data_IF_409507127666
#
_entry.id   IF_409507127666
#
_cell.length_a   1.000
_cell.length_b   1.000
_cell.length_c   1.000
_cell.angle_alpha   90.00
_cell.angle_beta   90.00
_cell.angle_gamma   90.00
#
_symmetry.space_group_name_H-M   'P 1'
#
loop_
_entity.id
_entity.type
_entity.pdbx_description
1 polymer ?
#
# COMPACT_ATOMS: atom_id res chain seq x y z
N UNK A 1 12.24 2.93 11.11
CA UNK A 1 11.97 1.94 12.17
C UNK A 1 10.70 2.71 13.09
N UNK A 2 10.73 4.34 12.58
CA UNK A 2 9.37 4.82 13.80
C UNK A 2 7.64 4.04 12.95
N UNK A 3 7.90 4.18 11.84
CA UNK A 3 6.42 3.35 11.09
C UNK A 3 6.42 1.95 11.63
N UNK A 4 7.39 1.02 11.96
CA UNK A 4 7.17 -0.19 12.35
C UNK A 4 6.43 0.04 14.17
N UNK A 5 7.17 1.26 14.51
CA UNK A 5 7.43 1.11 15.92
C UNK A 5 5.23 2.02 15.99
N UNK A 6 4.88 2.52 15.04
CA UNK A 6 3.53 2.71 15.45
C UNK A 6 2.58 2.14 14.99
N UNK A 7 2.81 1.06 13.79
CA UNK A 7 2.09 0.06 13.92
C UNK A 7 2.31 -1.14 15.03
N UNK A 8 2.83 -1.21 15.11
CA UNK A 8 3.19 -2.37 16.73
C UNK A 8 2.70 -2.28 17.79
N UNK A 9 2.38 -0.69 17.92
CA UNK A 9 1.90 0.09 19.22
C UNK A 9 0.36 0.23 18.98
N UNK A 10 0.02 0.42 17.96
CA UNK A 10 -1.78 0.64 17.27
C UNK A 10 -1.93 -1.28 17.66
N UNK A 11 -1.58 -1.81 17.52
CA UNK A 11 -1.93 -3.48 17.43
C UNK A 11 -1.67 -4.16 18.59
N UNK A 12 -1.12 -3.35 19.64
CA UNK A 12 -1.14 -3.87 20.67
C UNK A 12 -2.00 -3.09 21.82
N UNK A 13 -3.13 -1.78 20.71
CA UNK A 13 -3.67 -1.00 21.97
C UNK A 13 -3.04 0.07 22.68
N UNK A 14 -1.70 0.06 21.96
CA UNK A 14 -1.10 1.46 22.59
C UNK A 14 -1.18 2.66 21.99
N UNK A 15 -2.37 3.36 21.84
CA UNK A 15 -2.54 4.57 21.00
C UNK A 15 -1.79 5.77 21.10
N UNK A 16 -1.70 5.91 22.76
CA UNK A 16 -0.34 7.11 22.81
C UNK A 16 1.43 6.92 21.76
N UNK A 17 1.88 5.74 22.51
CA UNK A 17 3.05 5.37 21.55
C UNK A 17 2.86 5.52 20.41
N UNK A 18 1.89 5.27 19.40
CA UNK A 18 1.49 4.97 17.98
C UNK A 18 1.34 6.14 18.06
N UNK A 19 0.69 7.17 18.28
CA UNK A 19 0.93 8.74 17.73
C UNK A 19 2.02 9.29 18.01
N UNK A 20 2.73 8.99 19.30
CA UNK A 20 4.21 9.64 19.53
C UNK A 20 5.20 9.30 18.34
N UNK A 21 4.54 8.33 17.16
CA UNK A 21 5.53 7.62 16.63
C UNK A 21 5.38 8.19 15.55
N UNK A 22 3.81 8.63 15.19
CA UNK A 22 3.59 9.29 13.54
C UNK A 22 4.08 10.96 14.43
N UNK A 23 3.92 11.46 15.23
CA UNK A 23 4.48 12.45 15.12
C UNK A 23 5.82 13.12 14.95
N UNK A 24 6.63 12.37 15.60
CA UNK A 24 7.90 12.09 15.08
C UNK A 24 8.14 12.20 13.72
N UNK A 25 7.76 11.48 12.90
CA UNK A 25 7.80 11.47 11.64
C UNK A 25 7.53 13.13 10.91
N UNK A 26 5.83 13.23 11.19
CA UNK A 26 5.67 14.55 10.83
C UNK A 26 6.06 16.08 11.28
N UNK A 27 6.84 16.30 12.98
CA UNK A 27 7.66 17.00 12.94
C UNK A 27 8.69 17.14 12.31
N UNK A 28 9.29 16.10 11.90
CA UNK A 28 10.82 16.23 11.18
C UNK A 28 10.97 17.02 9.46
N UNK A 29 9.67 17.01 9.50
CA UNK A 29 9.50 17.69 8.40
C UNK A 29 8.20 19.06 8.36
N UNK A 30 8.52 19.27 9.52
CA UNK A 30 7.49 20.76 10.07
C UNK A 30 5.83 20.79 9.48
N UNK A 31 5.49 19.48 9.42
CA UNK A 31 3.60 18.95 9.00
C UNK A 31 3.08 18.73 10.64
N UNK A 32 2.25 19.59 11.18
CA UNK A 32 1.63 19.28 12.28
C UNK A 32 0.78 17.84 12.24
N UNK A 33 0.30 17.58 13.38
CA UNK A 33 -0.02 16.24 14.04
C UNK A 33 -0.65 16.56 15.42
N UNK A 34 -2.12 16.16 15.26
CA UNK A 34 -3.12 15.80 15.90
C UNK A 34 -3.01 14.52 16.48
N UNK A 35 -3.02 14.13 17.84
CA UNK A 35 -3.71 12.56 18.11
C UNK A 35 -4.96 12.19 17.50
N UNK A 36 -4.76 11.06 17.19
CA UNK A 36 -6.34 9.81 16.50
C UNK A 36 -5.98 8.68 17.58
N UNK A 37 -7.48 8.36 17.22
CA UNK A 37 -7.83 7.13 17.83
C UNK A 37 -8.76 6.02 16.93
N UNK A 38 -8.49 4.82 17.49
CA UNK A 38 -9.42 3.82 16.36
C UNK A 38 -8.91 3.94 15.22
N UNK A 39 -9.59 3.37 14.16
CA UNK A 39 -9.65 3.80 12.67
C UNK A 39 -9.45 4.80 12.05
N UNK A 40 -9.30 5.83 12.56
CA UNK A 40 -8.45 7.44 12.07
C UNK A 40 -7.06 7.42 12.34
N UNK A 41 -6.36 6.85 13.75
CA UNK A 41 -5.23 6.72 14.07
C UNK A 41 -4.41 5.28 12.66
N UNK A 42 -5.54 4.56 12.86
CA UNK A 42 -4.68 3.22 11.91
C UNK A 42 -4.53 3.52 10.22
N UNK A 43 -5.96 4.53 9.67
CA UNK A 43 -5.71 5.17 8.44
C UNK A 43 -4.31 6.41 8.38
N UNK A 44 -3.80 7.10 9.33
CA UNK A 44 -3.27 7.94 9.81
C UNK A 44 -1.56 6.98 9.71
N UNK A 45 -1.54 6.18 10.56
CA UNK A 45 0.19 5.13 10.48
C UNK A 45 -0.07 4.88 8.54
N UNK A 46 -1.24 3.97 8.35
CA UNK A 46 -0.92 3.77 6.57
C UNK A 46 -1.13 4.90 5.58
N UNK A 47 -1.04 5.90 5.84
CA UNK A 47 -1.09 7.09 5.25
C UNK A 47 0.40 7.50 5.08
N UNK A 48 1.22 8.23 6.77
CA UNK A 48 2.55 7.94 6.73
C UNK A 48 3.31 6.74 6.04
N UNK A 49 2.86 5.77 6.20
CA UNK A 49 3.91 4.54 5.96
C UNK A 49 4.01 4.70 3.98
N UNK A 50 2.63 5.18 3.30
CA UNK A 50 2.25 5.04 2.08
C UNK A 50 3.16 5.87 1.51
N UNK A 51 3.36 7.36 2.41
CA UNK A 51 4.26 8.33 1.71
C UNK A 51 5.94 8.66 1.81
N UNK A 52 5.87 7.54 3.06
CA UNK A 52 7.38 7.93 3.57
C UNK A 52 8.23 6.71 3.23
N UNK A 53 7.56 5.88 2.50
CA UNK A 53 8.29 4.74 1.94
C UNK A 53 7.56 4.24 0.39
N UNK A 54 7.28 5.85 -0.21
CA UNK A 54 7.13 5.96 -1.41
C UNK A 54 8.08 5.36 -2.33
N UNK A 55 8.06 4.73 -3.48
CA UNK A 55 9.07 4.27 -4.18
C UNK A 55 10.32 3.05 -3.61
N UNK A 56 9.96 2.50 -2.04
CA UNK A 56 10.60 2.06 -2.08
C UNK A 56 9.75 0.30 -1.60
N UNK A 57 8.90 -0.04 -2.73
CA UNK A 57 8.10 -1.34 -2.97
C UNK A 57 7.53 -1.93 -1.62
N UNK A 58 7.45 -0.63 -0.54
CA UNK A 58 6.55 -1.54 0.77
C UNK A 58 5.07 -1.58 0.58
N UNK A 59 4.87 -0.75 -0.09
CA UNK A 59 2.73 -0.53 -0.31
C UNK A 59 2.08 -1.84 -0.60
N UNK A 60 2.73 -2.47 -1.92
CA UNK A 60 2.65 -3.69 -1.97
C UNK A 60 2.18 -4.92 -1.01
N UNK A 61 4.08 -4.92 -0.38
CA UNK A 61 3.93 -5.83 1.01
C UNK A 61 2.89 -5.60 1.62
N UNK A 62 3.01 -4.02 2.22
CA UNK A 62 1.62 -3.83 3.02
C UNK A 62 0.09 -4.48 3.48
N UNK A 63 -0.11 -4.01 2.05
CA UNK A 63 -1.17 -4.65 1.29
C UNK A 63 -1.56 -6.25 1.70
N UNK A 64 -0.69 -6.86 1.34
CA UNK A 64 -0.73 -8.21 1.36
C UNK A 64 -0.29 -8.49 2.58
N UNK A 65 0.46 -8.00 3.45
CA UNK A 65 0.21 -8.27 5.34
C UNK A 65 -0.89 -8.20 5.44
N UNK A 66 -1.46 -7.21 5.85
CA UNK A 66 -2.76 -6.74 6.14
C UNK A 66 -3.95 -7.68 5.91
N UNK A 67 -3.61 -7.91 4.68
CA UNK A 67 -5.24 -8.79 3.72
C UNK A 67 -5.86 -8.01 3.23
N UNK A 68 -5.56 -6.69 2.54
CA UNK A 68 -6.19 -5.99 1.66
C UNK A 68 -5.98 -5.76 0.50
N UNK A 69 -4.66 -6.31 -0.03
CA UNK A 69 -4.53 -6.37 -1.79
C UNK A 69 -5.54 -6.66 -2.58
N UNK A 70 -6.58 -7.68 -2.31
CA UNK A 70 -7.63 -8.02 -2.73
C UNK A 70 -9.02 -7.42 -2.82
N UNK A 71 -8.48 -6.35 -1.99
CA UNK A 71 -9.72 -5.32 -2.31
C UNK A 71 -9.91 -4.28 -3.32
N UNK A 72 -11.13 -3.83 -3.47
CA UNK A 72 -11.08 -2.78 -4.39
C UNK A 72 -10.02 -1.34 -4.15
N UNK A 73 -9.65 -0.63 -4.89
CA UNK A 73 -8.68 0.76 -5.27
C UNK A 73 -9.93 1.66 -4.46
N UNK A 74 -9.61 2.29 -3.68
CA UNK A 74 -8.13 2.82 -3.02
C UNK A 74 -7.50 2.04 -2.07
N UNK A 75 -8.59 0.82 -1.30
CA UNK A 75 -8.24 0.61 -0.08
C UNK A 75 -7.39 -0.57 -0.34
N UNK A 76 -7.45 -1.59 -1.63
CA UNK A 76 -6.85 -2.47 -2.00
C UNK A 76 -5.94 -2.19 -3.82
N UNK A 77 -5.73 -3.34 -4.34
CA UNK A 77 -4.96 -3.19 -5.39
C UNK A 77 -6.09 -3.38 -6.67
N UNK A 78 -7.30 -4.00 -6.63
CA UNK A 78 -8.32 -4.40 -7.77
C UNK A 78 -9.19 -3.08 -8.36
N UNK A 79 -8.86 -3.07 -9.45
CA UNK A 79 -9.52 -2.10 -10.43
C UNK A 79 -8.63 -0.70 -10.32
N UNK A 80 -7.18 -0.79 -10.18
CA UNK A 80 -6.84 0.49 -9.74
C UNK A 80 -5.94 0.77 -11.36
N UNK A 81 -6.26 1.77 -11.85
CA UNK A 81 -5.91 2.41 -13.28
C UNK A 81 -4.64 3.39 -12.63
N UNK A 82 -3.38 3.44 -14.19
CA UNK A 82 -2.76 3.81 -13.40
C UNK A 82 -3.04 5.68 -14.61
N UNK A 83 -3.22 6.54 -14.17
CA UNK A 83 -3.22 8.04 -14.65
C UNK A 83 -2.15 8.49 -15.09
N UNK A 84 -1.86 9.32 -15.42
CA UNK A 84 -1.14 10.29 -16.04
C UNK A 84 -1.59 11.70 -15.80
N UNK A 85 -0.63 12.89 -15.42
CA UNK A 85 -0.37 14.06 -15.40
C UNK A 85 -0.24 14.89 -16.57
N UNK A 86 -1.12 15.40 -17.65
CA UNK A 86 -0.70 15.70 -18.40
C UNK A 86 -0.83 17.21 -18.05
N UNK A 87 -0.16 17.88 -18.71
CA UNK A 87 0.26 19.33 -18.97
C UNK A 87 -0.34 19.88 -20.49
N UNK A 88 -1.05 20.78 -20.66
CA UNK A 88 -1.45 21.42 -21.65
C UNK A 88 -1.27 23.11 -21.64
N UNK A 89 -0.31 23.18 -22.42
CA UNK A 89 -0.10 24.61 -22.45
C UNK A 89 -1.25 25.74 -23.00
N UNK A 90 -1.56 27.10 -22.37
CA UNK A 90 -2.83 27.35 -22.75
C UNK A 90 -2.15 28.69 -23.72
N UNK A 91 -3.38 29.29 -24.58
CA UNK A 91 -2.74 30.52 -25.67
C UNK A 91 -1.75 31.63 -24.59
N UNK A 92 -2.07 31.65 -23.44
CA UNK A 92 -1.51 32.54 -22.32
C UNK A 92 -0.37 32.62 -21.70
N UNK A 93 0.35 31.41 -22.22
CA UNK A 93 1.74 30.69 -21.51
C UNK A 93 1.62 29.75 -19.94
N UNK A 94 -0.06 29.92 -19.48
CA UNK A 94 0.06 28.88 -18.83
C UNK A 94 -0.42 27.12 -18.70
N UNK A 95 -0.59 26.69 -17.70
CA UNK A 95 -0.50 25.22 -17.85
C UNK A 95 -2.13 24.78 -17.14
N UNK A 96 -2.73 23.77 -17.53
CA UNK A 96 -3.30 23.15 -17.05
C UNK A 96 -3.39 22.11 -16.54
N UNK A 97 -3.89 21.01 -15.71
CA UNK A 97 -3.17 19.81 -15.39
C UNK A 97 -4.43 18.80 -15.90
N UNK A 98 -4.63 17.88 -16.26
CA UNK A 98 -5.24 17.22 -16.76
C UNK A 98 -5.22 15.37 -16.26
N UNK A 99 -5.73 14.86 -15.22
CA UNK A 99 -5.25 13.98 -15.19
C UNK A 99 -6.20 12.92 -16.40
N UNK A 100 -5.20 11.83 -16.87
CA UNK A 100 -6.13 10.74 -18.13
C UNK A 100 -5.74 9.52 -17.96
N UNK A 101 -6.17 8.77 -18.05
CA UNK A 101 -6.15 7.22 -18.24
C UNK A 101 -4.70 7.02 -19.00
N UNK A 102 -3.65 6.23 -18.74
CA UNK A 102 -2.64 5.83 -19.80
C UNK A 102 -2.83 4.35 -20.19
N UNK A 103 -3.63 3.88 -19.14
CA UNK A 103 -3.76 2.03 -18.80
C UNK A 103 -4.84 1.74 -18.91
N UNK A 104 -5.47 1.33 -19.52
CA UNK A 104 -6.90 0.20 -19.49
C UNK A 104 -6.53 -0.85 -19.29
N UNK A 105 -5.48 -1.52 -18.83
CA UNK A 105 -5.92 -3.05 -18.54
C UNK A 105 -6.14 -3.22 -16.59
N UNK A 106 -7.36 -4.82 -17.09
CA UNK A 106 -7.43 -4.90 -15.56
C UNK A 106 -6.45 -5.14 -14.83
N UNK A 107 -6.39 -4.91 -13.46
CA UNK A 107 -5.59 -4.91 -12.74
C UNK A 107 -6.28 -5.26 -11.57
N UNK A 108 -5.88 -6.72 -11.53
CA UNK A 108 -6.81 -7.77 -10.31
C UNK A 108 -5.44 -8.46 -9.52
N UNK A 109 -5.99 -8.51 -8.48
CA UNK A 109 -5.18 -9.27 -7.47
C UNK A 109 -6.60 -10.06 -6.58
N UNK A 110 -6.25 -11.29 -7.50
CA UNK A 110 -7.11 -12.24 -6.71
C UNK A 110 -6.81 -13.30 -5.42
N UNK A 111 -7.33 -13.84 -4.57
CA UNK A 111 -7.20 -14.08 -3.29
C UNK A 111 -6.34 -15.29 -3.17
N UNK A 112 -5.97 -15.80 -4.38
CA UNK A 112 -4.37 -17.00 -4.54
C UNK A 112 -3.48 -16.08 -4.63
N UNK A 113 -3.45 -14.91 -4.64
CA UNK A 113 -2.25 -13.80 -4.73
C UNK A 113 -1.63 -13.86 -3.46
N UNK A 114 -2.09 -14.25 -2.20
CA UNK A 114 -1.34 -14.09 -1.12
C UNK A 114 -0.34 -15.31 -0.89
N UNK A 115 -0.80 -16.16 -1.26
CA UNK A 115 0.22 -17.16 -1.59
C UNK A 115 0.66 -17.36 -2.34
N UNK A 116 1.90 -17.12 -2.69
CA UNK A 116 2.81 -17.67 -4.12
C UNK A 116 2.73 -19.32 -4.32
N UNK A 117 2.92 -19.56 -5.73
CA UNK A 117 2.70 -21.13 -5.59
C UNK A 117 4.43 -21.47 -5.94
N UNK A 118 4.31 -22.58 -5.51
CA UNK A 118 5.55 -23.44 -5.51
C UNK A 118 6.11 -23.40 -6.91
N UNK A 119 7.46 -23.37 -6.69
CA UNK A 119 7.89 -23.33 -7.98
C UNK A 119 7.96 -24.79 -9.00
N UNK A 120 7.67 -24.75 -10.42
CA UNK A 120 7.89 -25.90 -11.06
C UNK A 120 8.64 -26.94 -11.02
N UNK A 121 9.63 -26.26 -11.19
CA UNK A 121 11.33 -27.58 -10.97
C UNK A 121 11.16 -27.94 -9.11
N UNK A 122 10.74 -27.44 -8.27
CA UNK A 122 10.57 -28.52 -6.54
C UNK A 122 9.41 -28.91 -6.83
N UNK A 123 8.09 -28.84 -8.27
CA UNK A 123 6.99 -30.18 -8.06
C UNK A 123 7.39 -31.11 -8.80
N UNK A 124 8.93 -30.89 -9.72
CA UNK A 124 9.01 -31.99 -11.10
C UNK A 124 10.33 -32.62 -10.13
N UNK A 125 11.38 -32.21 -9.59
CA UNK A 125 12.21 -32.53 -8.51
C UNK A 125 11.62 -33.56 -7.27
N UNK A 126 10.71 -32.91 -6.63
CA UNK A 126 10.33 -33.94 -5.11
C UNK A 126 8.81 -34.02 -5.56
N UNK A 127 8.36 -35.09 -5.73
CA UNK A 127 7.34 -36.18 -6.24
C UNK A 127 6.41 -36.33 -4.79
N UNK A 128 7.15 -35.64 -2.99
CA UNK A 128 5.88 -35.36 -2.29
C UNK A 128 5.20 -34.30 -1.88
N UNK A 129 5.82 -33.12 -3.04
CA UNK A 129 5.58 -32.30 -2.80
C UNK A 129 4.36 -31.94 -3.63
N UNK A 130 2.96 -31.44 -3.17
CA UNK A 130 1.94 -31.13 -4.55
C UNK A 130 1.84 -29.40 -4.12
N UNK A 131 1.02 -28.91 -5.60
CA UNK A 131 1.04 -27.49 -5.63
C UNK A 131 -0.68 -26.98 -4.72
N UNK A 132 -0.23 -25.96 -3.68
CA UNK A 132 -1.34 -25.54 -3.82
C UNK A 132 -2.75 -25.67 -4.08
N UNK A 133 -4.01 -25.67 -3.57
CA UNK A 133 -5.02 -26.52 -4.44
C UNK A 133 -5.49 -24.74 -4.91
N UNK A 134 -5.47 -23.53 -4.51
CA UNK A 134 -5.73 -22.80 -5.45
C UNK A 134 -5.10 -21.91 -6.36
N UNK A 135 -4.24 -23.18 -6.70
CA UNK A 135 -2.79 -22.83 -7.97
C UNK A 135 -2.31 -24.57 -9.02
N UNK A 136 -3.44 -25.27 -8.34
CA UNK A 136 -4.13 -26.52 -9.41
C UNK A 136 -4.83 -26.36 -10.57
#
# INVERSE_FOLDING_TARGET
MLLNKAEACYRLNDAPGANAAVRKIRERVGLPYTDKSGDALWQAIRQERKVELAFEDFWYWDLRRWKEAAKPYPTGLNGYQVHALRPDKQANGSFTYNYVSVDDRDRNFPEKMYRFPLPAGELENNKEVTQYPEWR
#
